data_IF_099881201283
#
_entry.id   IF_099881201283
#
_cell.length_a   1.000
_cell.length_b   1.000
_cell.length_c   1.000
_cell.angle_alpha   90.00
_cell.angle_beta   90.00
_cell.angle_gamma   90.00
#
_symmetry.space_group_name_H-M   'P 1'
#
loop_
_entity.id
_entity.type
_entity.pdbx_description
1 polymer ?
#
# COMPACT_ATOMS: atom_id res chain seq x y z
N UNK A 1 15.72 21.05 11.65
CA UNK A 1 15.01 19.49 11.55
C UNK A 1 13.67 19.72 11.13
N UNK A 2 13.41 18.27 10.16
CA UNK A 2 12.41 18.43 9.20
C UNK A 2 11.63 17.38 10.07
N UNK A 3 10.19 16.99 10.32
CA UNK A 3 9.49 15.71 10.55
C UNK A 3 8.41 15.74 9.19
N UNK A 4 8.07 14.68 9.15
CA UNK A 4 6.99 14.32 8.06
C UNK A 4 6.34 13.44 8.72
N UNK A 5 5.13 14.07 9.02
CA UNK A 5 4.09 13.16 10.12
C UNK A 5 3.07 12.50 9.65
N UNK A 6 3.11 12.18 8.16
CA UNK A 6 2.46 11.51 7.18
C UNK A 6 3.04 10.18 6.53
N UNK A 7 3.85 9.88 7.29
CA UNK A 7 4.49 8.64 6.84
C UNK A 7 5.71 7.81 7.74
N UNK A 8 5.55 6.54 8.51
CA UNK A 8 6.39 6.48 9.29
C UNK A 8 7.58 5.83 7.97
N UNK A 9 7.58 5.86 6.63
CA UNK A 9 8.35 4.89 6.39
C UNK A 9 9.20 5.96 5.41
N UNK A 10 10.62 5.43 5.38
CA UNK A 10 11.31 5.80 4.34
C UNK A 10 11.22 6.78 3.17
N UNK A 11 11.67 7.73 2.59
CA UNK A 11 11.05 8.43 1.66
C UNK A 11 11.00 7.21 0.33
N UNK A 12 12.50 6.16 0.32
CA UNK A 12 12.85 5.37 -1.08
C UNK A 12 11.45 4.41 -0.57
N UNK A 13 11.27 4.17 0.39
CA UNK A 13 10.25 2.81 0.75
C UNK A 13 8.64 3.42 0.22
N UNK A 14 8.52 5.14 -0.11
CA UNK A 14 7.35 5.40 -0.42
C UNK A 14 7.95 5.28 -1.63
N UNK A 15 9.12 6.03 -2.43
CA UNK A 15 9.43 5.48 -3.94
C UNK A 15 9.10 4.29 -4.44
N UNK A 16 9.38 3.16 -3.48
CA UNK A 16 9.37 2.12 -4.24
C UNK A 16 7.74 1.41 -4.25
N UNK A 17 6.92 2.28 -3.45
CA UNK A 17 5.47 1.65 -3.20
C UNK A 17 4.76 2.16 -4.42
N UNK A 18 4.95 4.16 -5.08
CA UNK A 18 4.60 3.90 -5.96
C UNK A 18 4.66 3.53 -7.17
N UNK A 19 6.18 3.03 -7.35
CA UNK A 19 6.62 2.26 -8.42
C UNK A 19 6.15 1.40 -8.52
N UNK A 20 5.81 0.51 -7.36
CA UNK A 20 5.12 -0.83 -7.66
C UNK A 20 3.68 -0.96 -7.94
N UNK A 21 2.90 0.04 -7.31
CA UNK A 21 1.84 0.04 -7.66
C UNK A 21 1.35 0.57 -9.26
N UNK A 22 2.32 1.13 -9.96
CA UNK A 22 2.50 2.06 -11.31
C UNK A 22 2.31 0.69 -12.15
N UNK A 23 3.33 0.18 -11.77
CA UNK A 23 3.92 -1.49 -12.47
C UNK A 23 3.36 -2.17 -12.42
N UNK A 24 2.17 -2.34 -11.45
CA UNK A 24 1.06 -4.02 -11.17
C UNK A 24 2.75 -4.90 -10.68
N UNK A 25 3.30 -4.77 -9.76
CA UNK A 25 4.59 -5.24 -9.31
C UNK A 25 3.85 -6.27 -8.38
N UNK A 26 2.97 -7.65 -8.96
CA UNK A 26 2.38 -8.18 -7.93
C UNK A 26 3.08 -9.46 -7.91
N UNK A 27 3.00 -10.01 -7.21
CA UNK A 27 4.11 -11.45 -6.71
C UNK A 27 3.11 -12.62 -7.21
N UNK A 28 3.55 -13.97 -7.07
CA UNK A 28 3.32 -14.60 -8.22
C UNK A 28 1.59 -15.42 -7.92
N UNK A 29 0.93 -14.70 -6.72
CA UNK A 29 -0.30 -15.27 -6.49
C UNK A 29 -1.13 -14.41 -6.57
N UNK A 30 -0.74 -13.10 -7.69
CA UNK A 30 -1.90 -12.37 -8.16
C UNK A 30 -1.87 -11.07 -6.68
N UNK A 31 -1.22 -10.97 -5.52
CA UNK A 31 -1.82 -10.15 -5.03
C UNK A 31 -0.23 -8.80 -4.96
N UNK A 32 -0.10 -7.11 -4.29
CA UNK A 32 0.75 -6.35 -3.88
C UNK A 32 0.28 -6.65 -2.62
N UNK A 33 1.80 -6.78 -1.84
CA UNK A 33 1.56 -6.77 -0.51
C UNK A 33 1.96 -5.47 0.29
N UNK A 34 1.16 -5.13 1.03
CA UNK A 34 1.46 -4.20 2.14
C UNK A 34 1.72 -4.01 3.61
N UNK A 35 2.36 -3.60 3.96
CA UNK A 35 2.57 -3.57 5.77
C UNK A 35 2.58 -1.92 6.10
N UNK A 36 2.05 -1.99 7.57
CA UNK A 36 1.92 -0.76 8.26
C UNK A 36 2.67 -1.00 9.69
N UNK A 37 2.69 0.28 10.37
CA UNK A 37 3.66 0.11 11.21
C UNK A 37 2.48 -1.04 12.68
N UNK A 38 1.17 -0.29 12.45
CA UNK A 38 0.20 -0.96 14.14
C UNK A 38 -0.95 -1.67 13.00
N UNK A 39 -1.07 -1.31 11.89
CA UNK A 39 -2.30 -2.36 11.52
C UNK A 39 -1.95 -3.28 11.05
N UNK A 40 -0.88 -3.86 10.93
CA UNK A 40 -0.04 -4.90 10.04
C UNK A 40 0.39 -5.11 8.58
N UNK A 41 -0.79 -6.27 8.40
CA UNK A 41 -0.18 -6.71 6.78
C UNK A 41 -1.60 -6.78 6.05
N UNK A 42 -1.74 -6.28 4.29
CA UNK A 42 -2.67 -6.07 3.91
C UNK A 42 -2.14 -6.31 2.56
N UNK A 43 -3.27 -6.55 1.57
CA UNK A 43 -2.77 -7.07 0.34
C UNK A 43 -3.69 -6.79 -0.42
N UNK A 44 -3.34 -6.31 -2.33
CA UNK A 44 -4.28 -5.68 -3.18
C UNK A 44 -4.14 -6.67 -4.27
N UNK A 45 -5.66 -7.19 -4.99
CA UNK A 45 -5.98 -7.78 -6.33
C UNK A 45 -5.16 -6.80 -7.64
N UNK A 46 -4.58 -8.33 -8.41
CA UNK A 46 -4.13 -7.61 -9.78
C UNK A 46 -5.29 -6.64 -10.22
N UNK A 47 -6.70 -7.50 -9.87
CA UNK A 47 -7.48 -6.82 -10.70
C UNK A 47 -8.02 -5.68 -9.92
N UNK A 48 -8.00 -5.20 -8.63
CA UNK A 48 -8.49 -3.92 -8.48
C UNK A 48 -7.64 -2.94 -8.83
N UNK A 49 -6.37 -3.52 -8.99
CA UNK A 49 -5.10 -2.58 -9.44
C UNK A 49 -5.23 -2.18 -10.85
N UNK A 50 -5.75 -3.02 -11.42
CA UNK A 50 -5.75 -2.82 -13.06
C UNK A 50 -7.00 -1.68 -13.19
N UNK A 51 -8.02 -1.59 -11.67
CA UNK A 51 -9.47 -1.02 -12.71
C UNK A 51 -8.96 0.42 -11.72
N UNK A 52 -8.01 0.70 -11.29
CA UNK A 52 -7.52 2.11 -10.13
C UNK A 52 -8.16 2.10 -8.72
N UNK A 53 -8.25 0.53 -8.12
CA UNK A 53 -8.64 0.46 -6.87
C UNK A 53 -7.81 0.10 -6.54
N UNK A 54 -7.36 1.34 -5.86
CA UNK A 54 -6.63 0.94 -4.21
C UNK A 54 -7.05 0.47 -2.61
N UNK A 55 -7.94 -0.84 -3.14
CA UNK A 55 -8.68 -1.65 -2.12
C UNK A 55 -7.43 -2.34 -1.50
N UNK A 56 -7.08 -2.12 -0.10
CA UNK A 56 -5.85 -3.37 0.65
C UNK A 56 -6.95 -4.19 1.53
N UNK A 57 -6.83 -5.43 1.66
CA UNK A 57 -7.37 -6.19 2.60
C UNK A 57 -6.86 -6.85 3.75
N UNK A 58 -7.04 -6.38 4.23
CA UNK A 58 -6.38 -7.25 5.93
C UNK A 58 -5.91 -8.45 5.51
N UNK A 59 -4.72 -8.94 5.65
CA UNK A 59 -4.40 -10.77 5.69
C UNK A 59 -4.93 -11.49 7.24
N UNK A 60 -5.02 -11.19 8.30
CA UNK A 60 -5.56 -11.15 9.24
C UNK A 60 -6.81 -11.32 10.19
N UNK A 61 -7.39 -10.52 9.43
CA UNK A 61 -9.01 -9.84 9.56
C UNK A 61 -9.70 -9.53 8.71
N UNK A 62 -11.02 -8.75 9.10
CA UNK A 62 -11.77 -8.40 7.56
C UNK A 62 -11.66 -7.50 7.54
N UNK A 63 -11.41 -6.35 7.99
CA UNK A 63 -11.17 -4.97 7.71
C UNK A 63 -10.22 -4.75 6.23
N UNK A 64 -10.89 -3.55 5.54
CA UNK A 64 -11.09 -3.01 4.49
C UNK A 64 -10.35 -1.69 4.50
N UNK A 65 -9.12 -1.01 3.48
CA UNK A 65 -8.82 -0.14 3.28
C UNK A 65 -8.87 0.07 1.90
N UNK A 66 -9.27 1.43 1.67
CA UNK A 66 -9.43 1.97 0.35
C UNK A 66 -9.35 3.38 0.17
N UNK A 67 -8.07 3.29 -0.46
CA UNK A 67 -7.93 4.94 -1.14
C UNK A 67 -7.91 5.65 -2.22
N UNK A 68 -8.02 7.10 -2.28
CA UNK A 68 -8.31 8.07 -3.73
C UNK A 68 -7.15 7.15 -4.47
N UNK A 69 -5.86 7.58 -3.94
CA UNK A 69 -4.67 7.45 -4.64
C UNK A 69 -3.71 6.71 -3.63
N UNK A 70 -2.52 6.71 -4.22
CA UNK A 70 -1.73 6.05 -3.85
C UNK A 70 -0.82 7.21 -2.61
N UNK A 71 -1.08 8.49 -3.02
CA UNK A 71 -0.80 9.79 -1.55
C UNK A 71 -1.29 9.15 -0.71
N UNK A 72 -3.02 9.37 -0.90
CA UNK A 72 -3.60 9.12 0.10
C UNK A 72 -3.46 7.30 1.29
N UNK A 73 -2.66 6.70 0.30
CA UNK A 73 -2.36 5.32 0.95
C UNK A 73 -0.65 5.64 1.62
N UNK A 74 -0.37 6.43 1.25
CA UNK A 74 1.19 6.50 1.92
C UNK A 74 0.87 7.20 2.97
N UNK A 75 -0.21 8.45 3.27
CA UNK A 75 -0.27 8.91 3.98
C UNK A 75 -0.98 8.75 4.86
N UNK A 76 -2.04 7.40 5.17
CA UNK A 76 -2.47 6.41 6.18
C UNK A 76 -1.26 5.34 6.63
N UNK A 77 0.20 5.54 6.12
CA UNK A 77 1.30 4.80 6.68
C UNK A 77 1.18 3.55 5.84
N UNK A 78 0.72 3.25 4.98
CA UNK A 78 0.93 1.54 4.28
C UNK A 78 2.26 2.34 3.08
N UNK A 79 2.71 1.00 2.81
CA UNK A 79 3.80 0.92 1.95
C UNK A 79 3.77 -0.15 1.90
N UNK A 80 4.47 -0.93 0.64
CA UNK A 80 4.67 -2.30 -0.10
C UNK A 80 5.83 -2.54 0.83
N UNK A 81 5.53 -4.08 1.09
CA UNK A 81 5.99 -4.76 1.58
C UNK A 81 7.60 -5.69 1.04
#
# INVERSE_FOLDING_TARGET
MTTHPTSNWSENLQQQTRHAIAQLSVTSDGHLHFKHSTLGYAQATLDDLTHHRLLLRSKTGIDEYRFADVEALLLAGWAID
#
